data_IF_481872227846
#
_entry.id   IF_481872227846
#
_cell.length_a   1.000
_cell.length_b   1.000
_cell.length_c   1.000
_cell.angle_alpha   90.00
_cell.angle_beta   90.00
_cell.angle_gamma   90.00
#
_symmetry.space_group_name_H-M   'P 1'
#
loop_
_entity.id
_entity.type
_entity.pdbx_description
1 polymer ?
#
# COMPACT_ATOMS: atom_id res chain seq x y z
N UNK A 1 47.72 -10.43 35.97
CA UNK A 1 47.45 -12.05 36.62
C UNK A 1 46.39 -11.92 35.35
N UNK A 2 46.51 -12.87 34.85
CA UNK A 2 45.47 -13.87 33.80
C UNK A 2 44.40 -14.53 34.59
N UNK A 3 43.18 -14.24 34.27
CA UNK A 3 42.14 -15.60 34.29
C UNK A 3 41.11 -15.34 33.18
N UNK A 4 41.33 -16.20 31.96
CA UNK A 4 40.39 -16.92 31.69
C UNK A 4 39.15 -17.64 31.98
N UNK A 5 38.07 -17.06 31.01
CA UNK A 5 36.36 -17.64 31.95
C UNK A 5 36.49 -18.67 30.37
N UNK A 6 35.89 -19.76 30.67
CA UNK A 6 35.73 -20.82 29.51
C UNK A 6 34.10 -21.02 29.13
N UNK A 7 34.63 -20.85 27.85
CA UNK A 7 32.81 -21.12 26.84
C UNK A 7 32.17 -22.26 26.83
N UNK A 8 31.29 -22.39 27.41
CA UNK A 8 30.16 -23.39 27.65
C UNK A 8 29.63 -23.61 26.19
N UNK A 9 29.56 -24.62 25.35
CA UNK A 9 28.76 -25.11 24.65
C UNK A 9 27.29 -25.43 24.91
N UNK A 10 25.91 -24.89 24.16
CA UNK A 10 25.13 -26.13 24.90
C UNK A 10 24.60 -27.22 24.29
N UNK A 11 24.07 -28.32 24.96
CA UNK A 11 23.76 -29.26 24.35
C UNK A 11 23.08 -30.07 23.75
N UNK A 12 23.33 -30.54 22.52
CA UNK A 12 22.93 -30.83 21.19
C UNK A 12 21.59 -31.77 21.33
N UNK A 13 20.54 -31.62 20.90
CA UNK A 13 19.13 -32.29 20.94
C UNK A 13 19.07 -33.31 20.20
N UNK A 14 18.80 -34.26 20.41
CA UNK A 14 18.78 -35.48 20.26
C UNK A 14 17.44 -36.04 19.33
N UNK A 15 17.15 -35.91 18.11
CA UNK A 15 16.02 -36.04 17.81
C UNK A 15 15.86 -37.95 16.95
N UNK A 16 14.92 -38.33 17.41
CA UNK A 16 15.37 -40.10 16.66
C UNK A 16 14.31 -39.90 15.25
N UNK A 17 14.70 -40.69 14.66
CA UNK A 17 14.53 -41.06 12.98
C UNK A 17 13.16 -41.17 12.77
N UNK A 18 12.59 -40.66 11.57
CA UNK A 18 11.13 -40.92 10.97
C UNK A 18 10.94 -42.83 11.01
N UNK A 19 9.76 -43.11 10.95
CA UNK A 19 9.63 -44.31 10.45
C UNK A 19 8.78 -43.59 9.54
N UNK A 20 8.94 -44.08 8.10
CA UNK A 20 7.90 -44.17 7.11
C UNK A 20 7.77 -45.64 6.80
N UNK A 21 6.48 -46.07 6.68
CA UNK A 21 5.61 -47.25 6.24
C UNK A 21 6.58 -47.31 4.82
N UNK A 22 6.81 -48.43 4.09
CA UNK A 22 6.89 -48.85 2.82
C UNK A 22 6.15 -49.78 3.04
N UNK A 23 5.40 -50.00 1.87
CA UNK A 23 4.64 -51.30 0.92
C UNK A 23 3.27 -50.91 0.40
N UNK A 24 3.71 -51.48 -0.95
CA UNK A 24 2.76 -51.90 -1.67
C UNK A 24 2.01 -53.34 -1.79
N UNK A 25 1.42 -54.10 -2.82
CA UNK A 25 1.12 -53.99 -3.94
C UNK A 25 -0.10 -54.01 -4.95
N UNK A 26 -0.14 -53.86 -6.18
CA UNK A 26 -0.65 -54.57 -7.57
C UNK A 26 -1.51 -55.53 -7.44
N UNK A 27 -3.03 -54.95 -8.03
CA UNK A 27 -3.84 -56.20 -8.28
C UNK A 27 -4.77 -55.34 -9.68
N UNK A 28 -5.09 -55.39 -10.90
CA UNK A 28 -4.75 -56.76 -11.69
C UNK A 28 -6.15 -56.22 -12.85
N UNK A 29 -5.52 -56.92 -14.46
CA UNK A 29 -5.50 -56.31 -15.65
C UNK A 29 -6.56 -57.67 -16.21
N UNK A 30 -7.98 -57.16 -16.26
CA UNK A 30 -9.12 -57.87 -16.86
C UNK A 30 -10.28 -57.21 -17.52
N UNK A 31 -10.27 -56.66 -18.75
CA UNK A 31 -10.59 -57.10 -19.92
C UNK A 31 -11.98 -56.56 -20.23
N UNK A 32 -12.36 -56.37 -21.58
CA UNK A 32 -13.86 -55.05 -22.06
C UNK A 32 -14.78 -56.19 -21.96
N UNK A 33 -15.86 -55.80 -21.84
CA UNK A 33 -17.13 -55.88 -21.94
C UNK A 33 -17.95 -54.33 -22.29
N UNK A 34 -18.27 -53.83 -23.72
CA UNK A 34 -18.96 -52.78 -23.87
C UNK A 34 -20.49 -53.13 -23.70
N UNK A 35 -20.69 -52.22 -22.75
CA UNK A 35 -22.27 -52.23 -22.47
C UNK A 35 -22.68 -50.77 -22.80
N UNK A 36 -23.94 -50.70 -23.75
CA UNK A 36 -24.06 -49.72 -24.07
C UNK A 36 -25.44 -49.17 -23.50
N UNK A 37 -25.85 -48.39 -22.12
CA UNK A 37 -26.70 -48.22 -22.01
C UNK A 37 -26.26 -46.59 -21.14
N UNK A 38 -26.50 -45.35 -22.15
CA UNK A 38 -26.39 -43.71 -21.63
C UNK A 38 -27.01 -43.74 -21.17
N UNK A 39 -27.28 -43.28 -19.60
CA UNK A 39 -27.80 -42.17 -18.76
C UNK A 39 -27.16 -40.83 -19.35
N UNK A 40 -27.71 -39.79 -19.38
CA UNK A 40 -27.06 -38.93 -19.75
C UNK A 40 -26.11 -38.01 -18.22
N UNK A 41 -25.17 -38.32 -18.20
CA UNK A 41 -24.08 -37.45 -17.08
C UNK A 41 -24.61 -35.96 -17.74
N UNK A 42 -25.72 -35.65 -16.71
CA UNK A 42 -25.27 -34.25 -15.70
C UNK A 42 -23.65 -33.45 -16.37
N UNK A 43 -23.70 -32.40 -16.80
CA UNK A 43 -22.24 -32.09 -17.05
C UNK A 43 -22.42 -31.68 -15.25
N UNK A 44 -21.35 -32.13 -14.36
CA UNK A 44 -20.86 -31.44 -13.72
C UNK A 44 -20.23 -30.36 -13.62
N UNK A 45 -20.88 -28.93 -13.91
CA UNK A 45 -20.15 -27.86 -13.84
C UNK A 45 -19.31 -27.71 -12.53
N UNK A 46 -18.11 -28.05 -12.57
CA UNK A 46 -17.06 -27.81 -11.74
C UNK A 46 -17.70 -26.12 -12.16
N UNK A 47 -17.65 -25.37 -11.33
CA UNK A 47 -17.82 -24.11 -10.48
C UNK A 47 -16.54 -23.74 -10.91
N UNK A 48 -15.89 -23.03 -12.17
CA UNK A 48 -14.74 -22.54 -12.16
C UNK A 48 -14.88 -21.36 -11.21
N UNK A 49 -14.54 -21.59 -9.77
CA UNK A 49 -14.22 -20.58 -8.75
C UNK A 49 -13.70 -19.55 -9.46
N UNK A 50 -14.37 -17.95 -9.34
CA UNK A 50 -13.64 -17.20 -9.95
C UNK A 50 -11.75 -17.32 -10.09
N UNK A 51 -11.84 -16.68 -11.37
CA UNK A 51 -10.14 -17.43 -11.99
C UNK A 51 -9.54 -16.19 -11.13
N UNK A 52 -8.05 -16.44 -10.70
CA UNK A 52 -7.41 -15.31 -9.68
C UNK A 52 -7.12 -13.77 -10.29
N UNK A 53 -7.33 -14.22 -11.93
CA UNK A 53 -7.50 -12.58 -12.31
C UNK A 53 -8.98 -12.24 -12.57
N UNK A 54 -10.14 -12.55 -12.14
CA UNK A 54 -10.97 -11.82 -11.59
C UNK A 54 -11.29 -11.59 -10.62
N UNK A 55 -10.26 -11.87 -9.65
CA UNK A 55 -10.53 -11.38 -8.06
C UNK A 55 -9.61 -10.61 -8.31
N UNK A 56 -8.50 -10.20 -9.08
CA UNK A 56 -7.39 -9.12 -8.89
C UNK A 56 -8.14 -8.06 -9.81
N UNK A 57 -9.16 -8.42 -10.83
CA UNK A 57 -9.97 -7.10 -11.46
C UNK A 57 -10.95 -6.84 -11.18
N UNK A 58 -11.89 -7.44 -10.16
CA UNK A 58 -13.03 -6.84 -9.54
C UNK A 58 -13.02 -6.17 -8.34
N UNK A 59 -11.88 -6.20 -7.76
CA UNK A 59 -11.47 -5.51 -6.28
C UNK A 59 -10.25 -4.16 -6.77
N UNK A 60 -10.69 -3.77 -7.78
CA UNK A 60 -10.03 -2.33 -7.94
C UNK A 60 -10.50 -0.78 -7.64
N UNK A 61 -12.18 -1.17 -6.82
CA UNK A 61 -12.87 -0.50 -6.52
C UNK A 61 -12.35 0.24 -5.31
N UNK A 62 -11.77 -0.16 -4.57
CA UNK A 62 -11.08 0.02 -3.22
C UNK A 62 -9.80 0.94 -3.21
N UNK A 63 -9.63 1.07 -4.54
CA UNK A 63 -7.87 1.90 -4.91
C UNK A 63 -8.64 3.30 -5.96
N UNK A 64 -10.10 2.93 -6.47
CA UNK A 64 -10.44 4.33 -6.65
C UNK A 64 -10.84 5.22 -6.01
N UNK A 65 -10.72 5.22 -5.57
CA UNK A 65 -10.86 6.88 -4.42
C UNK A 65 -9.42 7.75 -3.96
N UNK A 66 -8.19 6.67 -3.82
CA UNK A 66 -6.83 6.94 -4.37
C UNK A 66 -6.41 7.31 -5.72
N UNK A 67 -7.10 6.48 -6.67
CA UNK A 67 -6.65 6.88 -7.88
C UNK A 67 -7.62 8.17 -8.71
N UNK A 68 -8.90 7.70 -8.31
CA UNK A 68 -9.39 9.56 -8.60
C UNK A 68 -9.19 10.28 -7.60
N UNK A 69 -8.55 10.49 -6.84
CA UNK A 69 -7.74 11.70 -6.05
C UNK A 69 -6.75 12.04 -6.50
N UNK A 70 -5.57 11.28 -6.63
CA UNK A 70 -4.69 11.36 -7.09
C UNK A 70 -4.47 12.07 -8.56
N UNK A 71 -5.83 11.53 -9.68
CA UNK A 71 -5.58 11.62 -10.61
C UNK A 71 -6.65 13.01 -11.10
N UNK A 72 -7.68 13.37 -10.15
CA UNK A 72 -7.99 14.71 -10.45
C UNK A 72 -7.15 15.72 -9.68
N UNK A 73 -6.48 15.42 -8.72
CA UNK A 73 -5.42 16.64 -8.27
C UNK A 73 -4.46 16.82 -9.52
N UNK A 74 -3.48 15.45 -10.44
CA UNK A 74 -2.84 15.46 -10.92
C UNK A 74 -3.33 16.38 -12.63
N UNK A 75 -4.32 16.31 -12.43
CA UNK A 75 -5.41 17.05 -13.61
C UNK A 75 -5.34 18.56 -13.39
N UNK A 76 -5.91 18.92 -12.07
CA UNK A 76 -6.26 20.15 -11.45
C UNK A 76 -4.61 21.06 -11.61
N UNK A 77 -3.93 20.11 -11.47
CA UNK A 77 -2.30 20.88 -11.29
C UNK A 77 -1.86 20.95 -12.62
N UNK A 78 -1.77 20.00 -13.55
CA UNK A 78 -1.72 20.12 -14.85
C UNK A 78 -2.50 20.90 -15.59
N UNK A 79 -3.78 21.48 -15.38
CA UNK A 79 -4.46 22.27 -16.00
C UNK A 79 -4.49 24.16 -15.48
N UNK A 80 -3.74 24.18 -14.12
CA UNK A 80 -3.42 24.79 -13.27
C UNK A 80 -1.71 25.69 -13.53
N UNK A 81 -0.85 24.61 -13.91
CA UNK A 81 0.42 24.69 -14.58
C UNK A 81 0.23 25.06 -16.05
N UNK A 82 -0.91 24.88 -16.60
CA UNK A 82 -0.57 25.30 -18.30
C UNK A 82 -1.57 26.22 -18.50
N UNK A 83 -2.33 27.20 -17.84
CA UNK A 83 -2.61 28.24 -17.42
C UNK A 83 -1.47 29.54 -16.93
N UNK A 84 -1.30 28.97 -16.12
CA UNK A 84 0.48 30.34 -15.63
C UNK A 84 1.42 30.14 -16.59
N UNK A 85 1.70 29.28 -17.38
CA UNK A 85 2.66 29.62 -19.05
C UNK A 85 1.86 30.58 -19.89
N UNK A 86 0.42 30.30 -20.04
CA UNK A 86 -0.20 31.90 -20.69
C UNK A 86 -0.12 33.06 -19.94
N UNK A 87 0.23 33.12 -18.59
CA UNK A 87 -0.30 34.04 -17.90
C UNK A 87 1.11 35.24 -17.84
N UNK A 88 1.96 34.60 -18.14
CA UNK A 88 3.14 35.13 -17.29
C UNK A 88 4.03 35.68 -18.80
N UNK A 89 3.57 35.46 -20.09
CA UNK A 89 4.01 36.59 -21.24
C UNK A 89 2.91 38.00 -21.20
N UNK A 90 2.03 38.02 -20.57
CA UNK A 90 1.65 39.24 -20.22
C UNK A 90 0.99 39.41 -18.84
N UNK A 91 1.77 40.55 -18.35
CA UNK A 91 1.20 41.68 -17.65
C UNK A 91 1.47 40.81 -15.75
N UNK A 92 2.76 41.82 -15.28
CA UNK A 92 3.12 42.17 -13.83
C UNK A 92 1.70 42.24 -13.45
N UNK A 93 0.81 41.18 -12.76
CA UNK A 93 0.58 41.24 -11.29
C UNK A 93 -0.52 39.97 -11.21
N UNK A 94 0.20 39.20 -10.35
CA UNK A 94 -0.03 37.98 -10.03
C UNK A 94 -1.06 37.96 -8.41
N UNK A 95 -1.98 38.58 -8.82
CA UNK A 95 -3.42 38.92 -8.02
C UNK A 95 -4.12 37.68 -7.56
N UNK A 96 -4.22 37.39 -6.95
CA UNK A 96 -5.76 36.23 -6.51
C UNK A 96 -5.21 34.53 -6.47
N UNK A 97 -5.10 34.37 -5.47
CA UNK A 97 -4.59 33.08 -4.84
C UNK A 97 -5.51 33.30 -3.86
N UNK A 98 -6.49 31.95 -3.93
CA UNK A 98 -8.05 31.95 -2.81
C UNK A 98 -6.93 32.48 -1.71
N UNK A 99 -7.17 33.74 -0.65
CA UNK A 99 -7.28 33.97 0.47
C UNK A 99 -7.14 32.74 1.50
N UNK A 100 -6.23 32.07 2.07
CA UNK A 100 -6.52 30.53 3.22
C UNK A 100 -7.28 31.07 3.47
N UNK A 101 -7.97 30.20 3.60
CA UNK A 101 -9.50 30.12 5.06
C UNK A 101 -9.10 29.87 5.76
N UNK A 102 -8.56 30.67 7.18
CA UNK A 102 -8.05 29.87 8.83
C UNK A 102 -9.14 29.29 8.75
N UNK A 103 -9.74 28.47 8.66
CA UNK A 103 -11.15 27.55 8.79
C UNK A 103 -10.69 26.13 9.20
N UNK A 104 -10.59 25.50 10.32
CA UNK A 104 -10.55 23.92 10.85
C UNK A 104 -10.89 23.01 10.08
N UNK A 105 -12.47 23.29 9.21
CA UNK A 105 -12.69 22.56 8.50
C UNK A 105 -12.53 21.71 7.39
N UNK A 106 -11.26 22.55 6.80
CA UNK A 106 -10.33 22.07 5.60
C UNK A 106 -9.67 21.00 5.84
N UNK A 107 -8.87 21.37 6.54
CA UNK A 107 -8.20 20.42 7.56
C UNK A 107 -8.77 19.11 8.08
N UNK A 108 -9.70 19.23 8.64
CA UNK A 108 -10.77 17.71 9.12
C UNK A 108 -11.12 17.34 8.10
N UNK A 109 -11.37 17.67 6.71
CA UNK A 109 -11.96 16.63 5.36
C UNK A 109 -10.70 15.95 5.09
N UNK A 110 -9.61 16.96 4.69
CA UNK A 110 -8.19 15.85 4.26
C UNK A 110 -8.02 14.54 5.49
N UNK A 111 -7.98 15.22 6.73
CA UNK A 111 -7.93 13.76 7.71
C UNK A 111 -8.85 12.83 7.66
N UNK A 112 -10.48 13.63 7.94
CA UNK A 112 -11.47 12.39 7.29
C UNK A 112 -11.05 11.74 5.81
N UNK A 113 -10.52 11.99 5.01
CA UNK A 113 -10.75 11.51 3.65
C UNK A 113 -9.36 10.36 3.56
N UNK A 114 -8.15 11.07 4.30
CA UNK A 114 -6.92 10.02 4.56
C UNK A 114 -7.09 8.75 5.63
N UNK A 115 -8.16 9.14 6.95
CA UNK A 115 -8.46 7.55 6.92
C UNK A 115 -9.62 6.81 6.25
N UNK A 116 -10.78 7.51 5.70
CA UNK A 116 -11.04 6.60 4.71
C UNK A 116 -9.98 5.41 3.70
N UNK A 117 -9.71 6.41 2.64
CA UNK A 117 -8.16 6.12 1.88
C UNK A 117 -7.97 4.73 2.57
N UNK A 118 -6.56 4.99 3.76
CA UNK A 118 -5.83 3.96 4.29
C UNK A 118 -7.03 2.96 4.85
N UNK A 119 -8.33 3.27 5.28
CA UNK A 119 -8.60 2.05 5.38
C UNK A 119 -8.97 1.01 4.13
N UNK A 120 -9.43 1.89 2.88
CA UNK A 120 -9.80 1.05 1.76
C UNK A 120 -8.46 0.39 0.93
N UNK A 121 -7.24 0.65 1.01
CA UNK A 121 -5.96 0.25 0.85
C UNK A 121 -5.51 -0.67 2.14
N UNK A 122 -5.96 -0.66 3.24
CA UNK A 122 -5.98 -1.65 4.17
C UNK A 122 -6.79 -2.79 4.08
N UNK A 123 -7.62 -2.56 3.44
CA UNK A 123 -8.56 -3.94 3.12
C UNK A 123 -8.03 -4.11 2.02
N UNK A 124 -7.52 -3.57 1.11
CA UNK A 124 -7.24 -4.23 -0.05
C UNK A 124 -5.77 -5.28 0.17
N UNK A 125 -5.47 -4.83 0.95
CA UNK A 125 -3.50 -5.57 0.90
C UNK A 125 -4.31 -6.44 1.82
N UNK A 126 -5.04 -6.60 3.33
CA UNK A 126 -5.82 -7.56 3.53
C UNK A 126 -6.34 -8.62 2.86
N UNK A 127 -6.98 -8.42 1.92
CA UNK A 127 -7.37 -9.60 1.11
C UNK A 127 -6.53 -9.80 -0.25
N UNK A 128 -5.62 -9.26 -0.29
CA UNK A 128 -4.45 -9.48 -1.21
C UNK A 128 -3.64 -10.32 -0.68
N UNK A 129 -3.32 -10.59 0.62
CA UNK A 129 -2.51 -11.75 1.22
C UNK A 129 -3.35 -12.54 1.22
N UNK A 130 -4.35 -12.05 2.14
CA UNK A 130 -5.67 -13.61 2.75
C UNK A 130 -5.90 -14.61 1.27
N UNK A 131 -6.00 -14.08 -0.06
CA UNK A 131 -6.78 -14.38 -1.58
C UNK A 131 -5.32 -15.57 -1.97
N UNK A 132 -4.27 -15.39 -1.51
CA UNK A 132 -3.15 -15.83 -1.68
C UNK A 132 -2.81 -17.24 -1.57
N UNK A 133 -3.03 -17.24 -0.67
CA UNK A 133 -2.69 -18.72 -0.42
C UNK A 133 -1.39 -19.06 0.20
N UNK A 134 -0.55 -18.27 0.75
CA UNK A 134 0.97 -17.98 0.95
C UNK A 134 1.72 -17.93 -0.32
N UNK A 135 1.47 -17.73 -1.55
CA UNK A 135 2.32 -17.63 -2.84
C UNK A 135 2.66 -15.94 -2.76
N UNK A 136 3.88 -15.97 -2.57
CA UNK A 136 4.73 -14.73 -1.71
C UNK A 136 4.70 -13.63 -3.32
N UNK A 137 5.23 -15.01 -4.50
CA UNK A 137 4.95 -13.87 -6.03
C UNK A 137 4.33 -13.51 -6.50
N UNK A 138 2.58 -13.68 -6.28
CA UNK A 138 1.52 -13.23 -6.70
C UNK A 138 1.19 -11.90 -5.52
N UNK A 139 1.67 -12.26 -4.02
CA UNK A 139 1.13 -11.20 -3.46
C UNK A 139 1.81 -9.63 -3.43
N UNK A 140 3.31 -9.99 -3.86
CA UNK A 140 4.62 -9.06 -3.50
C UNK A 140 4.17 -7.87 -4.71
N UNK A 141 3.64 -7.56 -5.67
CA UNK A 141 3.29 -7.22 -6.78
C UNK A 141 2.59 -6.02 -6.55
N UNK A 142 1.37 -6.95 -6.24
CA UNK A 142 0.24 -5.76 -5.53
C UNK A 142 0.00 -4.87 -4.32
N UNK A 143 0.81 -5.58 -3.91
CA UNK A 143 1.20 -4.69 -2.06
C UNK A 143 1.89 -3.86 -2.40
N UNK A 144 3.45 -4.17 -3.45
CA UNK A 144 4.15 -3.11 -3.35
C UNK A 144 3.09 -2.11 -4.55
N UNK A 145 3.02 -2.27 -5.39
CA UNK A 145 1.77 -0.83 -5.81
C UNK A 145 1.04 -0.36 -4.70
N UNK A 146 -0.05 -1.24 -3.91
CA UNK A 146 -0.31 -0.24 -3.43
C UNK A 146 0.59 0.59 -2.21
N UNK A 147 1.60 0.26 -1.40
CA UNK A 147 2.79 0.90 -1.04
C UNK A 147 2.74 2.03 -1.91
N UNK A 148 2.98 2.37 -2.98
CA UNK A 148 3.56 3.18 -4.03
C UNK A 148 2.39 4.30 -4.26
N UNK A 149 1.19 3.81 -4.53
CA UNK A 149 -0.20 4.46 -4.74
C UNK A 149 -0.04 5.35 -3.14
N UNK A 150 0.01 4.65 -2.08
CA UNK A 150 -0.44 5.36 -0.63
C UNK A 150 0.83 6.51 -0.36
N UNK A 151 2.30 6.02 -0.95
CA UNK A 151 3.18 7.50 -0.73
C UNK A 151 2.53 8.30 -1.57
N UNK A 152 2.29 8.19 -2.64
CA UNK A 152 1.94 9.11 -3.46
C UNK A 152 0.95 10.26 -3.27
N UNK A 153 -0.42 9.31 -2.41
CA UNK A 153 -1.10 9.59 -1.98
C UNK A 153 -1.09 10.80 -1.00
N UNK A 154 -0.43 10.19 0.34
CA UNK A 154 0.36 11.15 1.52
C UNK A 154 0.93 12.06 1.36
N UNK A 155 1.90 12.21 0.21
CA UNK A 155 2.64 13.56 -1.05
C UNK A 155 1.33 14.20 -0.85
N UNK A 156 0.65 13.74 -1.70
CA UNK A 156 -0.41 15.12 -2.03
C UNK A 156 -1.27 15.89 -0.82
N UNK A 157 -1.82 14.89 -0.05
CA UNK A 157 -2.28 14.96 0.93
C UNK A 157 -1.69 16.19 2.13
N UNK A 158 -0.62 15.69 2.05
CA UNK A 158 0.52 16.75 2.76
C UNK A 158 0.60 17.71 1.79
N UNK A 159 0.77 17.82 0.93
CA UNK A 159 1.08 19.48 -0.28
C UNK A 159 -0.19 20.24 -0.15
N UNK A 160 -1.66 19.31 -0.23
CA UNK A 160 -3.12 20.10 0.04
C UNK A 160 -2.74 20.61 1.40
N UNK A 161 -2.74 20.00 2.35
CA UNK A 161 -2.58 20.69 4.11
C UNK A 161 -1.83 22.09 3.88
N UNK A 162 -0.72 21.86 2.87
CA UNK A 162 0.62 23.12 3.25
C UNK A 162 -0.35 24.39 2.89
N UNK A 163 -1.33 23.77 1.27
CA UNK A 163 -1.96 24.70 1.08
C UNK A 163 -3.11 25.37 1.54
N UNK A 164 -4.23 24.77 1.90
CA UNK A 164 -4.65 24.49 2.74
C UNK A 164 -4.67 25.62 4.33
N UNK A 165 -3.46 25.28 4.99
CA UNK A 165 -3.02 25.94 6.04
C UNK A 165 -1.20 26.30 6.02
N UNK A 166 -1.25 27.85 5.41
CA UNK A 166 0.47 28.36 5.21
C UNK A 166 1.00 27.94 6.76
N UNK A 167 1.74 27.37 7.18
CA UNK A 167 3.20 27.04 8.22
C UNK A 167 2.52 25.64 8.67
N UNK A 168 1.41 24.84 8.31
CA UNK A 168 1.32 23.09 8.98
C UNK A 168 2.40 22.62 8.83
N UNK A 169 3.39 23.02 7.84
CA UNK A 169 4.44 22.12 7.90
C UNK A 169 5.78 23.42 8.28
N UNK A 170 6.89 22.54 8.45
CA UNK A 170 7.89 23.61 8.62
C UNK A 170 9.38 23.08 7.81
N UNK A 171 10.37 23.75 6.89
CA UNK A 171 11.46 23.26 6.36
C UNK A 171 12.19 24.16 5.74
N UNK A 172 13.17 23.63 5.52
CA UNK A 172 13.71 24.42 4.34
C UNK A 172 13.89 23.67 2.95
N UNK A 173 13.41 24.55 1.80
CA UNK A 173 13.73 24.53 0.81
C UNK A 173 11.85 24.16 0.13
N UNK A 174 11.02 24.40 0.32
CA UNK A 174 9.56 24.79 -0.30
C UNK A 174 9.76 24.56 -1.69
N UNK A 175 9.48 24.14 -2.43
CA UNK A 175 10.06 23.96 -3.76
C UNK A 175 9.08 25.60 -4.10
N UNK A 176 10.17 26.45 -5.27
CA UNK A 176 8.96 27.13 -5.30
C UNK A 176 8.22 27.22 -6.61
N UNK A 177 7.97 26.05 -7.55
CA UNK A 177 6.73 25.74 -8.12
C UNK A 177 5.96 24.16 -8.08
N UNK A 178 4.97 24.09 -8.10
CA UNK A 178 4.31 22.95 -7.60
C UNK A 178 4.62 21.73 -8.07
N UNK A 179 5.17 21.52 -8.78
CA UNK A 179 6.14 20.40 -9.06
C UNK A 179 7.04 19.59 -8.36
N UNK A 180 8.12 20.87 -7.96
CA UNK A 180 9.10 20.80 -6.85
C UNK A 180 8.45 20.41 -5.57
N UNK A 181 7.31 21.46 -5.01
CA UNK A 181 6.61 21.65 -3.79
C UNK A 181 5.85 19.61 -4.00
N UNK A 182 5.50 19.39 -4.83
CA UNK A 182 4.65 17.89 -4.56
C UNK A 182 6.04 16.82 -4.65
N UNK A 183 7.18 16.98 -5.26
CA UNK A 183 8.60 16.45 -5.28
C UNK A 183 9.23 16.18 -3.75
N UNK A 184 8.79 17.62 -3.24
CA UNK A 184 9.59 17.90 -1.39
C UNK A 184 8.18 16.71 -0.67
N UNK A 185 7.29 17.07 -0.61
CA UNK A 185 6.14 16.31 0.10
C UNK A 185 6.38 14.45 -0.39
N UNK A 186 6.49 14.26 -1.60
CA UNK A 186 6.98 12.74 -2.13
C UNK A 186 8.17 11.74 -1.30
N UNK A 187 9.58 12.95 -1.09
CA UNK A 187 10.45 12.65 -0.02
C UNK A 187 10.11 12.80 1.22
N UNK A 188 9.40 13.44 1.54
CA UNK A 188 9.02 13.91 2.93
C UNK A 188 7.92 12.09 3.31
N UNK A 189 6.94 11.51 2.41
CA UNK A 189 6.48 10.27 2.42
C UNK A 189 6.98 9.21 2.27
N UNK A 190 8.26 9.25 2.08
CA UNK A 190 8.95 8.07 1.02
C UNK A 190 9.86 8.42 2.43
N UNK A 191 10.44 9.25 3.09
CA UNK A 191 11.22 9.34 4.76
C UNK A 191 10.49 8.50 5.44
N UNK A 192 9.29 9.68 5.58
CA UNK A 192 8.08 8.64 6.52
C UNK A 192 7.83 7.10 6.68
N UNK A 193 8.13 6.66 5.44
CA UNK A 193 7.67 5.04 4.79
C UNK A 193 9.15 4.56 5.45
N UNK A 194 9.80 4.34 4.99
CA UNK A 194 11.19 4.09 5.75
C UNK A 194 11.71 4.54 7.32
N UNK A 195 11.11 5.56 8.03
CA UNK A 195 10.97 5.63 9.01
C UNK A 195 12.38 6.45 9.53
N UNK A 196 12.64 6.71 7.96
CA UNK A 196 13.99 7.68 8.46
C UNK A 196 13.71 9.32 8.10
N UNK A 197 13.97 9.58 9.98
CA UNK A 197 13.51 11.00 10.04
C UNK A 197 14.93 11.82 9.66
N UNK A 198 15.24 12.36 8.71
CA UNK A 198 15.61 13.44 7.69
C UNK A 198 15.94 14.72 9.19
N UNK A 199 14.47 15.06 9.88
CA UNK A 199 15.21 16.38 10.26
C UNK A 199 14.69 17.57 9.02
N UNK A 200 14.67 17.33 8.21
CA UNK A 200 14.72 18.59 6.89
C UNK A 200 13.45 19.02 6.82
N UNK A 201 12.38 18.49 7.11
CA UNK A 201 10.46 18.79 7.06
C UNK A 201 10.12 17.99 8.43
N UNK A 202 9.17 18.87 9.02
CA UNK A 202 8.58 18.49 10.18
C UNK A 202 7.19 19.04 10.32
N UNK A 203 5.95 18.02 10.17
CA UNK A 203 4.78 18.38 10.71
C UNK A 203 4.49 19.75 11.77
N UNK A 204 3.66 21.19 12.16
CA UNK A 204 3.51 21.55 12.87
C UNK A 204 1.85 21.76 13.42
N UNK A 205 1.22 21.68 12.60
CA UNK A 205 -0.16 21.67 12.87
C UNK A 205 -0.78 20.28 13.27
N UNK A 206 -2.17 20.26 14.08
CA UNK A 206 -2.47 18.91 14.32
C UNK A 206 -2.98 17.64 12.87
N UNK A 207 -3.45 18.85 12.32
CA UNK A 207 -4.26 17.81 11.55
C UNK A 207 -2.97 16.85 10.53
N UNK A 208 -1.61 17.61 10.11
CA UNK A 208 -0.42 17.36 9.06
C UNK A 208 0.09 16.46 10.43
N UNK A 209 0.22 16.47 11.96
CA UNK A 209 1.09 15.56 12.69
C UNK A 209 -0.37 14.54 12.95
N UNK A 210 -1.52 14.20 12.17
CA UNK A 210 -2.26 12.91 12.08
C UNK A 210 -2.04 12.50 11.19
N UNK A 211 -1.77 13.18 9.94
CA UNK A 211 -1.70 12.88 8.62
C UNK A 211 -0.32 11.87 8.25
N UNK A 212 0.80 12.23 9.22
CA UNK A 212 1.95 11.60 9.43
C UNK A 212 1.88 10.39 10.16
N UNK A 213 0.64 10.73 11.58
CA UNK A 213 0.38 9.60 12.45
C UNK A 213 0.07 8.41 11.40
N UNK A 214 -0.85 8.79 10.43
CA UNK A 214 -1.92 7.56 9.92
C UNK A 214 -1.14 6.89 8.81
N UNK A 215 -0.13 7.76 7.98
CA UNK A 215 0.72 7.02 7.01
C UNK A 215 1.71 6.60 7.68
N UNK A 216 2.16 6.45 9.28
CA UNK A 216 3.61 5.35 10.09
C UNK A 216 2.61 4.38 10.72
N UNK A 217 1.21 4.46 11.03
CA UNK A 217 0.09 3.39 11.56
C UNK A 217 -0.16 2.73 10.16
N UNK A 218 -0.54 3.20 9.01
CA UNK A 218 -0.48 2.08 7.86
C UNK A 218 0.00 1.43 7.95
N UNK A 219 1.82 1.84 7.64
CA UNK A 219 2.78 1.04 7.08
C UNK A 219 3.33 0.01 8.24
N UNK A 220 2.84 0.18 9.33
CA UNK A 220 2.92 -0.77 10.62
C UNK A 220 2.23 -1.82 10.57
N UNK A 221 1.09 -1.71 9.65
CA UNK A 221 0.00 -2.57 9.63
C UNK A 221 0.53 -3.44 8.05
N UNK A 222 0.61 -2.60 7.73
CA UNK A 222 1.41 -3.55 6.01
C UNK A 222 2.97 -4.31 6.62
N UNK A 223 3.50 -3.92 7.55
CA UNK A 223 4.72 -4.80 8.05
C UNK A 223 3.80 -5.90 8.91
N UNK A 224 2.77 -5.23 9.86
CA UNK A 224 2.98 -6.54 10.90
C UNK A 224 1.87 -7.63 10.02
N UNK A 225 1.49 -7.44 8.93
CA UNK A 225 0.73 -7.68 8.39
C UNK A 225 1.45 -9.23 7.11
N UNK A 226 2.22 -8.27 6.81
CA UNK A 226 3.48 -9.35 6.05
C UNK A 226 3.71 -10.23 6.69
N UNK A 227 4.54 -10.28 8.32
CA UNK A 227 4.89 -10.67 9.15
C UNK A 227 4.17 -11.92 9.34
N UNK A 228 3.36 -11.47 9.70
CA UNK A 228 2.24 -12.27 9.75
C UNK A 228 1.92 -13.54 8.99
N UNK A 229 1.78 -13.23 7.86
CA UNK A 229 1.44 -13.79 6.78
C UNK A 229 2.88 -14.82 6.49
N UNK A 230 4.00 -14.03 6.36
CA UNK A 230 5.16 -15.31 6.33
C UNK A 230 5.87 -15.94 7.18
N UNK A 231 5.73 -15.69 8.41
CA UNK A 231 5.93 -16.29 9.31
C UNK A 231 4.82 -17.55 9.68
N UNK A 232 3.61 -17.51 9.64
CA UNK A 232 2.83 -18.35 9.31
C UNK A 232 2.94 -19.32 8.25
N UNK A 233 3.55 -19.30 6.95
CA UNK A 233 3.14 -20.15 5.96
C UNK A 233 4.44 -21.19 5.87
#
# INVERSE_FOLDING_TARGET
MSQQDKGRYPPHIWYPPQQCPINSPIVEKEKETIDSSKPFLKPEYKSAGPTERDIVAADIWPLLPAAVGAGAEILLLLMTNHKQWQDENDKESVEGYPKPQDTPVGSAIVVIYSIIVTAGVSYYVFRVMTATDGHLITAFIPVVLAIALLLIYFAVAYELEYRMVPGSFTGSHFGNDIVTELFTFFYFSVTTFATASMGDFSPVSNASRFLVTLEVLFFIYIFTMGIVFFAGS
#
